data_IF_626869004332
#
_entry.id   IF_626869004332
#
_cell.length_a   1.000
_cell.length_b   1.000
_cell.length_c   1.000
_cell.angle_alpha   90.00
_cell.angle_beta   90.00
_cell.angle_gamma   90.00
#
_symmetry.space_group_name_H-M   'P 1'
#
loop_
_entity.id
_entity.type
_entity.pdbx_description
1 polymer ?
#
# COMPACT_ATOMS: atom_id res chain seq x y z
N UNK A 1 -4.61 -9.91 -22.87
CA UNK A 1 -4.43 -8.82 -22.14
C UNK A 1 -2.52 -9.39 -21.82
N UNK A 2 -1.38 -8.57 -21.83
CA UNK A 2 -0.88 -8.89 -21.65
C UNK A 2 -0.18 -8.78 -19.70
N UNK A 3 0.51 -9.85 -19.70
CA UNK A 3 0.63 -10.35 -18.80
C UNK A 3 2.19 -10.18 -18.12
N UNK A 4 2.61 -10.03 -17.04
CA UNK A 4 4.03 -9.88 -16.66
C UNK A 4 5.11 -8.57 -16.98
N UNK A 5 6.23 -8.85 -17.25
CA UNK A 5 7.45 -8.16 -17.69
C UNK A 5 7.19 -7.32 -18.88
N UNK A 6 7.59 -6.25 -18.50
CA UNK A 6 7.02 -5.23 -20.27
C UNK A 6 8.46 -4.92 -20.48
N UNK A 7 9.16 -5.43 -21.57
CA UNK A 7 10.72 -4.76 -21.77
C UNK A 7 10.52 -3.91 -22.56
N UNK A 8 9.73 -2.88 -23.10
CA UNK A 8 9.51 -1.92 -23.66
C UNK A 8 8.93 -0.83 -22.79
N UNK A 9 9.70 0.08 -22.21
CA UNK A 9 8.61 1.36 -21.60
C UNK A 9 8.87 2.18 -22.32
N UNK A 10 7.58 2.72 -22.03
CA UNK A 10 7.60 4.10 -22.64
C UNK A 10 8.34 4.83 -22.83
N UNK A 11 9.28 5.38 -23.71
CA UNK A 11 10.38 6.38 -24.11
C UNK A 11 10.11 7.75 -23.13
N UNK A 12 8.93 8.33 -23.74
CA UNK A 12 7.91 9.44 -23.65
C UNK A 12 8.16 9.88 -21.77
N UNK A 13 7.68 8.95 -21.24
CA UNK A 13 7.65 8.68 -19.73
C UNK A 13 8.84 8.32 -19.34
N UNK A 14 9.65 8.12 -19.60
CA UNK A 14 11.28 7.94 -19.24
C UNK A 14 12.35 9.30 -19.34
N UNK A 15 11.77 10.01 -20.54
CA UNK A 15 12.42 11.40 -20.99
C UNK A 15 11.40 12.50 -20.20
N UNK A 16 10.21 12.39 -19.69
CA UNK A 16 9.33 13.34 -18.23
C UNK A 16 10.66 13.32 -17.29
N UNK A 17 10.33 12.07 -17.04
CA UNK A 17 11.48 12.06 -15.74
C UNK A 17 12.54 12.25 -15.71
N UNK A 18 13.47 12.31 -16.32
CA UNK A 18 14.64 12.60 -17.14
C UNK A 18 14.65 14.25 -16.69
N UNK A 19 13.87 14.38 -16.99
CA UNK A 19 14.22 16.38 -17.62
C UNK A 19 13.69 16.66 -16.43
N UNK A 20 12.81 16.01 -15.79
CA UNK A 20 11.86 17.67 -15.00
C UNK A 20 12.57 17.08 -13.45
N UNK A 21 13.12 15.37 -12.90
CA UNK A 21 12.81 15.30 -11.63
C UNK A 21 14.22 14.17 -11.17
N UNK A 22 15.17 14.33 -10.03
CA UNK A 22 15.82 13.75 -9.23
C UNK A 22 15.92 12.55 -8.89
N UNK A 23 16.19 11.44 -9.34
CA UNK A 23 16.12 9.78 -8.43
C UNK A 23 16.82 10.22 -7.43
N UNK A 24 15.86 10.16 -6.12
CA UNK A 24 16.53 10.68 -4.76
C UNK A 24 17.09 8.92 -4.22
N UNK A 25 18.81 9.19 -3.94
CA UNK A 25 19.31 7.83 -3.20
C UNK A 25 18.99 8.25 -2.12
N UNK A 26 18.53 6.91 -1.42
CA UNK A 26 18.09 6.89 0.35
C UNK A 26 19.49 7.41 0.66
N UNK A 27 19.56 7.73 2.11
CA UNK A 27 20.93 8.10 2.60
C UNK A 27 21.12 6.49 3.61
N UNK A 28 22.46 6.61 3.43
CA UNK A 28 23.30 5.26 3.62
C UNK A 28 22.71 4.08 2.62
N UNK A 29 22.28 4.14 1.57
CA UNK A 29 21.78 3.09 0.57
C UNK A 29 22.56 2.98 -0.78
N UNK A 30 22.88 1.15 -1.50
CA UNK A 30 22.73 1.19 -3.01
C UNK A 30 21.49 1.33 -3.62
N UNK A 31 21.48 1.68 -4.54
CA UNK A 31 19.99 1.43 -5.61
C UNK A 31 19.42 0.05 -5.79
N UNK A 32 20.71 -0.83 -5.00
CA UNK A 32 20.06 -2.20 -5.28
C UNK A 32 18.95 -2.35 -4.32
N UNK A 33 18.78 -1.59 -3.01
CA UNK A 33 17.94 -1.59 -2.24
C UNK A 33 16.76 -0.97 -1.89
N UNK A 34 16.29 -0.43 -3.63
CA UNK A 34 15.00 -0.08 -3.70
C UNK A 34 14.19 -1.13 -3.85
N UNK A 35 14.68 -2.95 -4.01
CA UNK A 35 13.94 -3.78 -4.18
C UNK A 35 13.92 -4.21 -2.88
N UNK A 36 12.93 -4.09 -1.78
CA UNK A 36 13.27 -4.76 -0.42
C UNK A 36 12.98 -6.48 -0.81
N UNK A 37 14.20 -6.91 -1.21
CA UNK A 37 14.90 -8.20 -1.64
C UNK A 37 15.28 -8.43 -0.16
N UNK A 38 15.27 -9.61 0.47
CA UNK A 38 16.07 -9.83 2.10
C UNK A 38 17.19 -10.61 1.25
N UNK A 39 18.33 -9.77 1.93
CA UNK A 39 19.89 -10.50 1.58
C UNK A 39 20.52 -10.89 3.37
N UNK A 40 20.82 -12.25 3.46
CA UNK A 40 21.23 -12.29 4.74
C UNK A 40 20.29 -11.82 6.09
N UNK A 41 19.55 -11.70 5.95
CA UNK A 41 18.90 -11.43 7.30
C UNK A 41 17.87 -9.57 6.91
N UNK A 42 17.71 -8.97 8.13
CA UNK A 42 16.70 -7.77 7.69
C UNK A 42 18.50 -6.78 7.84
N UNK A 43 18.10 -5.93 7.05
CA UNK A 43 19.16 -4.98 7.09
C UNK A 43 18.44 -3.38 7.34
N UNK A 44 19.19 -2.94 8.58
CA UNK A 44 19.16 -2.03 9.41
C UNK A 44 19.49 -0.71 8.57
N UNK A 45 19.10 0.52 8.48
CA UNK A 45 19.46 1.77 8.01
C UNK A 45 19.59 2.70 9.22
N UNK A 46 20.45 3.67 9.55
CA UNK A 46 21.03 4.68 10.22
C UNK A 46 21.75 4.26 11.38
N UNK A 47 22.57 5.26 11.76
CA UNK A 47 23.58 4.28 13.10
C UNK A 47 22.70 4.45 13.90
N UNK A 48 23.39 3.12 14.96
CA UNK A 48 22.94 2.74 16.21
C UNK A 48 23.66 4.07 16.95
N UNK A 49 24.33 4.81 17.02
CA UNK A 49 24.75 5.56 17.84
C UNK A 49 24.19 7.27 17.90
N UNK A 50 24.27 7.98 19.00
CA UNK A 50 23.47 9.18 18.89
C UNK A 50 22.14 9.45 18.06
N UNK A 51 21.13 8.16 18.57
CA UNK A 51 20.20 8.25 17.75
C UNK A 51 19.38 9.39 17.92
N UNK A 52 18.74 10.00 16.97
CA UNK A 52 17.53 10.79 16.83
C UNK A 52 16.33 10.64 16.16
N UNK A 53 15.21 10.39 16.99
CA UNK A 53 14.44 10.18 16.05
C UNK A 53 13.61 11.22 14.81
N UNK A 54 13.52 10.72 13.92
CA UNK A 54 13.19 11.47 12.40
C UNK A 54 11.69 12.07 12.87
N UNK A 55 10.99 11.62 13.22
CA UNK A 55 9.33 12.17 13.92
C UNK A 55 9.66 12.99 14.68
N UNK A 56 9.92 12.35 15.78
CA UNK A 56 9.64 13.32 16.83
C UNK A 56 10.60 14.06 17.56
N UNK A 57 12.09 14.32 16.66
CA UNK A 57 12.90 14.38 16.83
C UNK A 57 13.78 14.56 18.04
N UNK A 58 13.38 13.71 19.26
CA UNK A 58 13.82 13.28 20.63
C UNK A 58 15.24 12.43 20.05
N UNK A 59 15.72 12.26 21.31
CA UNK A 59 16.64 11.35 21.59
C UNK A 59 16.84 10.44 22.99
N UNK A 60 17.92 9.84 23.50
CA UNK A 60 17.83 9.30 24.95
C UNK A 60 18.48 10.68 25.18
N UNK A 61 17.70 10.45 26.50
CA UNK A 61 17.06 9.59 27.29
C UNK A 61 15.21 9.61 27.12
N UNK A 62 15.10 10.62 26.67
CA UNK A 62 13.39 10.99 26.34
C UNK A 62 12.73 9.65 25.59
N UNK A 63 13.58 9.31 24.85
CA UNK A 63 12.69 8.57 24.00
C UNK A 63 13.71 7.03 23.75
N UNK A 64 13.26 6.05 23.55
CA UNK A 64 14.12 4.59 23.58
C UNK A 64 13.66 4.10 22.30
N UNK A 65 14.69 3.78 21.77
CA UNK A 65 15.22 2.56 20.73
C UNK A 65 15.44 1.30 20.47
N UNK A 66 14.11 0.34 21.33
CA UNK A 66 14.70 -0.52 21.83
C UNK A 66 14.26 -1.77 21.02
N UNK A 67 12.66 -1.02 20.05
CA UNK A 67 12.16 -1.90 19.06
C UNK A 67 12.92 -2.23 17.79
N UNK A 68 12.35 -2.73 16.90
CA UNK A 68 12.85 -3.06 15.49
C UNK A 68 12.12 -2.21 15.00
N UNK A 69 12.23 -1.11 14.23
CA UNK A 69 11.34 -0.34 13.79
C UNK A 69 11.38 -0.55 11.97
N UNK A 70 10.19 -1.14 11.71
CA UNK A 70 10.71 -1.44 9.99
C UNK A 70 10.48 -0.17 8.96
N UNK A 71 11.12 0.13 8.20
CA UNK A 71 11.00 1.19 6.94
C UNK A 71 9.86 1.39 6.82
N UNK A 72 9.07 0.12 6.10
CA UNK A 72 7.84 0.00 5.45
C UNK A 72 7.34 -1.16 6.65
N UNK A 73 6.22 -1.52 6.50
CA UNK A 73 5.06 -1.69 7.31
C UNK A 73 5.37 -3.24 7.14
N UNK A 74 5.21 -4.71 7.85
CA UNK A 74 5.38 -5.69 7.43
C UNK A 74 4.11 -6.10 6.77
N UNK A 75 2.73 -5.57 6.56
CA UNK A 75 1.70 -5.53 5.76
C UNK A 75 1.74 -5.69 4.15
N UNK A 76 2.75 -5.10 3.71
CA UNK A 76 3.22 -4.97 2.51
C UNK A 76 4.51 -5.90 1.79
N UNK A 77 4.11 -6.88 2.39
CA UNK A 77 5.66 -7.74 2.68
C UNK A 77 6.99 -7.55 3.03
N UNK A 78 7.17 -6.24 3.81
CA UNK A 78 8.57 -6.06 4.03
C UNK A 78 8.99 -6.86 5.40
N UNK A 79 9.76 -7.39 4.78
CA UNK A 79 10.35 -8.46 5.58
C UNK A 79 12.41 -8.34 5.46
N UNK A 80 12.95 -6.98 4.65
CA UNK A 80 14.05 -6.97 4.38
C UNK A 80 14.79 -5.97 5.26
N UNK A 81 13.91 -4.76 5.25
CA UNK A 81 14.41 -2.91 5.72
C UNK A 81 13.94 -2.63 7.01
N UNK A 82 14.74 -2.33 8.07
CA UNK A 82 14.74 -2.16 9.40
C UNK A 82 15.25 -0.24 9.61
N UNK A 83 14.59 0.17 10.29
CA UNK A 83 15.50 1.44 10.54
C UNK A 83 16.05 2.26 12.27
N UNK A 84 16.89 2.64 12.42
CA UNK A 84 17.40 3.36 13.73
C UNK A 84 17.36 4.97 13.38
N UNK A 85 15.91 5.24 12.45
CA UNK A 85 15.87 6.54 12.66
C UNK A 85 14.01 6.58 13.73
N UNK A 86 13.55 5.45 14.31
CA UNK A 86 12.26 5.61 14.47
C UNK A 86 12.22 5.14 16.21
N UNK A 87 11.68 5.85 16.63
CA UNK A 87 11.95 5.89 18.82
C UNK A 87 10.81 4.70 18.65
N UNK A 88 10.64 4.13 19.87
CA UNK A 88 9.50 3.11 20.00
C UNK A 88 8.38 3.88 20.12
N UNK A 89 8.57 4.65 20.72
CA UNK A 89 6.85 5.92 20.62
C UNK A 89 6.90 6.01 19.51
N UNK A 90 7.11 6.41 18.49
CA UNK A 90 6.70 6.70 17.07
C UNK A 90 6.25 5.63 16.78
N UNK A 91 6.79 4.94 16.78
CA UNK A 91 6.78 3.20 16.03
C UNK A 91 5.33 2.80 16.86
N UNK A 92 5.21 2.76 17.67
CA UNK A 92 3.91 2.22 18.45
C UNK A 92 2.56 2.95 17.93
N UNK A 93 2.79 4.24 18.28
CA UNK A 93 1.90 5.52 17.53
C UNK A 93 1.19 4.94 15.57
N UNK A 94 2.55 4.85 14.87
CA UNK A 94 1.92 4.04 13.56
C UNK A 94 1.46 2.71 13.68
N UNK A 95 1.99 1.93 14.32
CA UNK A 95 1.50 0.68 14.18
C UNK A 95 0.00 0.79 14.64
N UNK A 96 -0.31 1.45 15.92
CA UNK A 96 -1.75 1.47 16.19
C UNK A 96 -2.53 2.14 15.74
N UNK A 97 -1.97 3.25 14.44
CA UNK A 97 -3.23 4.08 14.02
C UNK A 97 -2.98 4.56 12.73
N UNK A 98 -2.07 4.92 11.56
CA UNK A 98 -1.67 4.39 10.15
C UNK A 98 -1.47 3.43 9.51
N UNK A 99 -0.20 2.29 9.68
CA UNK A 99 -0.40 1.39 9.34
C UNK A 99 -1.27 0.11 9.59
N UNK A 100 -2.24 0.14 10.71
CA UNK A 100 -3.93 -0.43 10.90
C UNK A 100 -4.30 -0.23 9.66
N UNK A 101 -5.23 1.08 10.08
CA UNK A 101 -5.62 1.51 8.48
C UNK A 101 -5.28 1.62 7.55
N UNK A 102 -4.66 1.19 7.16
CA UNK A 102 -3.54 0.93 5.53
C UNK A 102 -3.90 -0.80 5.54
N UNK A 103 -3.44 -1.32 6.23
CA UNK A 103 -3.60 -2.99 6.55
C UNK A 103 -5.21 -3.15 6.36
N UNK A 104 -6.10 -2.51 6.93
CA UNK A 104 -7.47 -2.54 6.59
C UNK A 104 -8.09 -2.05 5.73
N UNK A 105 -7.65 -1.22 4.76
CA UNK A 105 -8.01 -0.38 3.56
C UNK A 105 -7.27 -1.56 2.03
N UNK A 106 -6.10 -2.33 2.43
CA UNK A 106 -5.63 -2.95 1.62
C UNK A 106 -6.21 -4.74 1.62
N UNK A 107 -6.58 -4.56 2.64
CA UNK A 107 -6.63 -6.16 3.19
C UNK A 107 -7.07 -6.98 2.54
N UNK A 108 -8.73 -7.05 1.15
CA UNK A 108 -9.01 -7.50 -0.23
C UNK A 108 -7.66 -7.68 -1.13
N UNK A 109 -6.79 -7.00 -1.24
CA UNK A 109 -5.39 -7.25 -1.62
C UNK A 109 -4.49 -8.00 -1.37
N UNK A 110 -4.25 -7.94 -0.52
CA UNK A 110 -3.17 -8.08 0.68
C UNK A 110 -3.57 -10.07 0.78
N UNK A 111 -4.71 -10.06 1.07
CA UNK A 111 -5.27 -11.23 1.00
C UNK A 111 -5.06 -12.26 -0.03
N UNK A 112 -5.50 -11.70 -1.05
CA UNK A 112 -5.90 -12.51 -2.55
C UNK A 112 -3.91 -12.55 -2.87
N UNK A 113 -3.20 -11.51 -2.96
CA UNK A 113 -1.89 -11.35 -3.57
C UNK A 113 -1.23 -12.40 -2.52
N UNK A 114 -1.50 -13.25 -1.67
CA UNK A 114 -0.56 -13.75 -0.30
C UNK A 114 0.41 -12.91 0.32
N UNK A 115 -0.04 -11.89 0.65
CA UNK A 115 1.32 -10.65 0.80
C UNK A 115 0.95 -11.14 2.55
N UNK A 116 2.53 -11.99 2.74
CA UNK A 116 3.24 -12.68 4.01
C UNK A 116 3.37 -11.14 4.97
N UNK A 117 2.54 -11.04 5.93
CA UNK A 117 2.87 -10.46 6.94
C UNK A 117 3.34 -10.71 8.34
N UNK A 118 3.44 -9.79 9.43
CA UNK A 118 3.58 -10.44 10.60
C UNK A 118 2.48 -11.14 11.79
N UNK A 119 1.44 -11.57 11.22
CA UNK A 119 0.52 -12.75 11.37
C UNK A 119 0.27 -13.83 10.62
N UNK A 120 1.54 -13.93 9.45
CA UNK A 120 1.08 -15.00 8.20
C UNK A 120 0.48 -14.07 7.67
N UNK A 121 -0.10 -14.97 6.27
CA UNK A 121 -0.69 -14.27 5.15
C UNK A 121 -2.16 -13.90 5.63
N UNK A 122 -3.20 -12.91 5.41
CA UNK A 122 -3.90 -12.67 5.54
C UNK A 122 -5.53 -13.48 4.86
N UNK A 123 -5.96 -14.07 5.22
CA UNK A 123 -7.42 -15.06 5.13
C UNK A 123 -8.46 -13.82 4.18
N UNK A 124 -8.95 -14.29 2.84
CA UNK A 124 -9.69 -13.53 2.24
C UNK A 124 -10.92 -14.15 2.58
N UNK A 125 -11.79 -13.72 3.30
CA UNK A 125 -13.29 -14.24 3.80
C UNK A 125 -13.92 -12.68 4.88
N UNK A 126 -14.95 -12.76 4.19
CA UNK A 126 -15.97 -11.84 4.98
C UNK A 126 -17.31 -11.91 4.24
N UNK A 127 -18.18 -10.96 5.53
CA UNK A 127 -19.83 -11.03 5.80
C UNK A 127 -20.07 -9.94 4.60
N UNK A 128 -21.17 -10.33 3.73
CA UNK A 128 -22.00 -9.23 3.38
C UNK A 128 -23.78 -9.52 3.88
N UNK A 129 -24.46 -8.17 3.88
CA UNK A 129 -25.28 -8.27 4.19
C UNK A 129 -26.37 -9.22 3.24
N UNK A 130 -26.94 -10.33 4.31
CA UNK A 130 -27.55 -11.30 3.78
C UNK A 130 -29.09 -11.56 4.42
N UNK A 131 -30.19 -11.59 3.60
CA UNK A 131 -31.89 -11.40 4.17
C UNK A 131 -32.06 -12.71 4.40
N UNK A 132 -31.03 -13.78 4.15
CA UNK A 132 -31.45 -15.36 3.88
C UNK A 132 -30.73 -15.91 5.44
N UNK A 133 -29.98 -15.08 6.19
CA UNK A 133 -28.77 -15.44 7.13
C UNK A 133 -29.57 -16.31 8.04
N UNK A 134 -29.21 -18.19 8.26
CA UNK A 134 -29.74 -18.84 8.96
C UNK A 134 -28.05 -18.81 9.92
N UNK A 135 -28.56 -19.82 11.29
CA UNK A 135 -27.45 -20.57 11.74
C UNK A 135 -26.73 -21.37 11.04
N UNK A 136 -26.87 -21.84 10.19
CA UNK A 136 -26.33 -22.21 9.01
C UNK A 136 -25.27 -21.77 8.03
N UNK A 137 -25.16 -20.49 7.99
CA UNK A 137 -25.03 -20.01 7.05
C UNK A 137 -23.43 -19.91 7.79
N UNK A 138 -22.40 -20.28 7.07
CA UNK A 138 -21.41 -20.15 7.23
C UNK A 138 -20.57 -19.01 7.67
N UNK A 139 -19.68 -19.42 9.00
CA UNK A 139 -19.14 -17.97 9.80
C UNK A 139 -18.94 -16.89 8.69
N UNK A 140 -18.45 -16.84 7.24
CA UNK A 140 -18.31 -15.98 6.75
C UNK A 140 -19.45 -15.89 5.13
N UNK A 141 -19.56 -14.95 4.02
CA UNK A 141 -20.71 -15.23 3.15
C UNK A 141 -19.67 -15.55 2.03
N UNK A 142 -18.50 -14.81 2.13
CA UNK A 142 -17.14 -15.61 1.15
C UNK A 142 -16.18 -15.30 1.38
N UNK A 143 -15.49 -17.16 0.98
CA UNK A 143 -14.33 -17.20 1.73
C UNK A 143 -13.42 -18.16 0.50
N UNK A 144 -12.30 -17.11 0.26
CA UNK A 144 -11.27 -17.48 -1.14
C UNK A 144 -10.02 -18.19 -0.31
N UNK A 145 -9.79 -18.98 -0.64
CA UNK A 145 -8.41 -20.11 -0.44
C UNK A 145 -7.50 -20.51 -1.81
N UNK A 146 -6.22 -20.61 -1.89
CA UNK A 146 -5.31 -21.18 -2.55
C UNK A 146 -5.54 -22.69 -2.42
N UNK A 147 -5.35 -23.73 -2.59
CA UNK A 147 -4.43 -25.00 -2.80
C UNK A 147 -3.66 -25.02 -3.84
N UNK A 148 -2.51 -24.73 -3.49
CA UNK A 148 -1.49 -25.04 -4.57
C UNK A 148 -1.70 -23.64 -5.24
N UNK A 149 -1.99 -23.70 -6.68
CA UNK A 149 -2.30 -22.27 -8.03
C UNK A 149 -3.68 -22.74 -8.23
N UNK A 150 -4.10 -23.31 -7.29
CA UNK A 150 -6.10 -23.55 -7.38
C UNK A 150 -7.06 -22.90 -6.83
N UNK A 151 -7.67 -21.44 -7.19
CA UNK A 151 -8.92 -20.68 -6.18
C UNK A 151 -9.45 -21.87 -5.53
N UNK A 152 -10.07 -21.95 -4.99
CA UNK A 152 -11.15 -22.55 -4.09
C UNK A 152 -12.02 -21.45 -3.73
N UNK A 153 -13.37 -20.90 -4.00
CA UNK A 153 -14.14 -20.73 -3.58
C UNK A 153 -15.36 -21.03 -2.82
N UNK A 154 -15.62 -20.46 -1.91
CA UNK A 154 -17.18 -20.90 -1.27
C UNK A 154 -17.58 -19.28 -0.65
N UNK A 155 -19.02 -19.68 -1.12
CA UNK A 155 -19.63 -18.50 -0.88
C UNK A 155 -21.47 -19.07 -0.86
N UNK A 156 -22.22 -18.23 0.28
CA UNK A 156 -23.83 -18.40 0.04
C UNK A 156 -24.43 -18.27 -1.41
N UNK A 157 -25.14 -18.87 -1.35
CA UNK A 157 -26.06 -18.93 -2.58
C UNK A 157 -26.56 -17.58 -3.02
N UNK A 158 -26.99 -16.40 -1.66
CA UNK A 158 -27.75 -15.43 -2.09
C UNK A 158 -26.71 -14.46 -1.43
N UNK A 159 -25.81 -14.68 -2.17
CA UNK A 159 -24.62 -13.24 -2.29
C UNK A 159 -24.79 -12.81 -3.33
N UNK A 160 -25.27 -11.57 -3.44
CA UNK A 160 -25.67 -10.65 -4.35
C UNK A 160 -24.41 -10.33 -5.40
N UNK A 161 -24.67 -10.42 -6.59
CA UNK A 161 -23.35 -10.31 -7.36
C UNK A 161 -22.28 -9.17 -7.90
N UNK A 162 -22.74 -8.03 -7.32
CA UNK A 162 -21.89 -6.77 -6.53
C UNK A 162 -20.56 -7.21 -5.62
N UNK A 163 -20.57 -8.50 -5.28
CA UNK A 163 -19.48 -8.93 -4.34
C UNK A 163 -18.84 -9.95 -4.67
N UNK A 164 -19.40 -10.58 -5.99
CA UNK A 164 -19.10 -11.84 -6.05
C UNK A 164 -19.88 -12.09 -7.96
N UNK A 165 -19.14 -11.97 -8.52
CA UNK A 165 -19.07 -11.94 -10.15
C UNK A 165 -18.46 -13.23 -11.11
N UNK A 166 -19.25 -13.95 -11.35
CA UNK A 166 -18.14 -15.15 -12.48
C UNK A 166 -18.29 -14.51 -13.45
N UNK A 167 -17.81 -14.70 -15.09
CA UNK A 167 -17.36 -14.53 -15.95
C UNK A 167 -16.94 -15.69 -16.87
N UNK A 168 -17.23 -16.55 -17.27
CA UNK A 168 -16.60 -17.42 -18.02
C UNK A 168 -15.14 -18.17 -17.49
N UNK A 169 -14.32 -17.36 -17.78
CA UNK A 169 -12.61 -17.44 -16.82
C UNK A 169 -12.41 -16.77 -15.93
N UNK A 170 -12.95 -15.90 -15.65
CA UNK A 170 -12.98 -15.02 -14.50
C UNK A 170 -13.64 -14.73 -13.14
N UNK A 171 -13.15 -14.23 -11.88
CA UNK A 171 -13.96 -13.87 -11.18
C UNK A 171 -13.46 -12.32 -10.18
N UNK A 172 -14.69 -11.65 -10.35
CA UNK A 172 -14.44 -10.38 -9.69
C UNK A 172 -14.76 -10.47 -8.20
N UNK A 173 -13.83 -10.28 -7.54
CA UNK A 173 -14.48 -9.84 -6.02
C UNK A 173 -14.05 -8.70 -5.45
N UNK A 174 -15.59 -8.37 -4.96
CA UNK A 174 -15.73 -7.12 -4.66
C UNK A 174 -16.22 -6.79 -2.95
N UNK A 175 -14.87 -6.53 -2.35
CA UNK A 175 -15.27 -6.46 -0.82
C UNK A 175 -15.36 -5.29 -0.22
N UNK A 176 -16.33 -5.38 0.51
CA UNK A 176 -16.41 -4.28 1.47
C UNK A 176 -14.97 -3.92 2.27
N UNK A 177 -14.66 -2.44 2.05
CA UNK A 177 -13.69 -1.93 3.18
C UNK A 177 -13.81 -1.74 4.37
N UNK A 178 -12.97 -2.33 5.33
CA UNK A 178 -13.55 -2.16 6.90
C UNK A 178 -13.49 -1.16 7.21
N UNK A 179 -13.62 -0.40 8.80
CA UNK A 179 -13.41 0.45 9.07
C UNK A 179 -12.03 1.22 9.07
N UNK A 180 -11.79 1.93 8.32
CA UNK A 180 -10.74 2.78 8.08
C UNK A 180 -10.49 4.36 8.52
N UNK A 181 -10.02 4.96 8.43
CA UNK A 181 -9.13 6.39 8.28
C UNK A 181 -8.65 6.53 6.72
N UNK A 182 -9.26 6.71 5.66
CA UNK A 182 -8.47 7.09 4.29
C UNK A 182 -7.48 8.28 4.73
N UNK A 183 -7.38 9.37 5.16
CA UNK A 183 -6.70 10.20 5.98
C UNK A 183 -5.14 9.14 6.37
N UNK A 184 -5.87 8.65 7.77
CA UNK A 184 -4.69 7.78 8.13
C UNK A 184 -3.86 6.97 7.16
N UNK A 185 -4.26 5.91 5.65
CA UNK A 185 -4.12 5.11 5.12
C UNK A 185 -2.89 6.20 4.05
N UNK A 186 -3.59 7.30 4.02
CA UNK A 186 -2.32 8.55 3.15
C UNK A 186 -1.38 8.63 4.33
N UNK A 187 -1.38 8.98 4.97
CA UNK A 187 -0.23 9.24 6.65
C UNK A 187 0.72 8.01 6.31
N UNK A 188 0.34 6.92 6.11
CA UNK A 188 1.07 5.71 6.05
C UNK A 188 1.94 5.48 5.07
N UNK A 189 1.51 5.94 3.61
CA UNK A 189 2.05 6.02 2.75
C UNK A 189 3.13 7.20 2.39
N UNK A 190 2.63 8.34 3.15
CA UNK A 190 3.66 8.88 3.85
C UNK A 190 4.87 9.38 4.44
N UNK A 191 4.49 8.47 6.06
CA UNK A 191 5.66 7.74 6.58
C UNK A 191 6.73 7.12 6.01
N UNK A 192 6.36 6.17 5.13
CA UNK A 192 7.20 5.08 4.73
C UNK A 192 8.09 6.48 3.61
N UNK A 193 7.77 7.08 3.02
CA UNK A 193 8.62 8.10 1.93
C UNK A 193 9.16 8.78 3.07
N UNK A 194 9.23 9.20 3.83
CA UNK A 194 9.97 9.88 4.97
C UNK A 194 11.24 9.29 5.56
N UNK A 195 10.54 8.35 6.19
CA UNK A 195 11.78 6.97 6.37
C UNK A 195 13.07 6.85 5.72
N UNK A 196 12.98 7.19 4.29
CA UNK A 196 13.35 6.65 2.91
C UNK A 196 14.21 7.97 2.78
N UNK A 197 13.50 8.82 2.90
CA UNK A 197 13.97 10.34 2.87
C UNK A 197 15.23 10.81 2.78
N UNK A 198 16.37 11.61 2.46
CA UNK A 198 17.52 11.79 2.57
C UNK A 198 17.48 12.85 3.77
N UNK A 199 18.47 13.05 4.60
CA UNK A 199 18.10 13.91 5.63
C UNK A 199 18.38 15.46 5.05
N UNK A 200 19.17 15.80 3.94
CA UNK A 200 19.13 17.02 3.83
C UNK A 200 17.55 16.99 3.23
N UNK A 201 16.55 16.90 2.83
CA UNK A 201 15.08 16.96 2.25
C UNK A 201 14.25 17.24 3.51
N UNK A 202 14.39 16.51 4.63
CA UNK A 202 13.79 16.47 5.74
C UNK A 202 13.11 17.96 6.25
N UNK A 203 14.04 18.95 6.28
CA UNK A 203 13.91 20.35 6.68
C UNK A 203 12.98 20.77 5.90
N UNK A 204 11.96 20.45 4.78
CA UNK A 204 11.31 21.04 3.63
C UNK A 204 9.94 20.38 4.47
N UNK A 205 10.15 19.09 5.14
CA UNK A 205 8.91 18.39 5.14
C UNK A 205 8.77 18.18 7.00
N UNK A 206 8.97 19.46 7.72
CA UNK A 206 8.79 19.49 9.23
C UNK A 206 7.58 19.59 9.53
N UNK A 207 6.74 20.40 8.28
CA UNK A 207 5.20 20.16 9.23
C UNK A 207 4.28 18.98 8.45
N UNK A 208 4.40 18.55 7.72
CA UNK A 208 4.47 16.92 7.06
C UNK A 208 4.73 15.66 8.29
N UNK A 209 5.93 16.19 8.77
CA UNK A 209 6.28 15.19 9.64
C UNK A 209 5.35 15.62 11.20
N UNK A 210 4.80 16.70 11.44
CA UNK A 210 4.37 16.89 12.74
C UNK A 210 2.61 16.67 12.12
N UNK A 211 2.27 17.05 11.09
CA UNK A 211 1.00 16.13 10.82
C UNK A 211 0.64 14.53 10.54
N UNK A 212 1.59 13.67 10.01
CA UNK A 212 1.73 12.71 10.24
C UNK A 212 1.48 12.10 11.76
N UNK A 213 2.36 12.67 12.53
CA UNK A 213 1.64 12.29 13.83
C UNK A 213 0.00 12.92 14.66
N UNK A 214 -0.46 13.20 13.79
CA UNK A 214 -1.57 13.95 14.68
C UNK A 214 -2.67 12.40 14.13
N UNK A 215 -3.19 12.66 15.91
CA UNK A 215 -4.02 11.02 15.92
C UNK A 215 -5.64 11.83 14.76
N UNK A 216 -5.65 13.26 15.25
CA UNK A 216 -7.20 13.31 14.25
C UNK A 216 -7.54 13.46 13.15
N UNK A 217 -6.64 12.83 12.30
CA UNK A 217 -6.13 12.71 11.63
C UNK A 217 -7.49 14.04 10.07
N UNK A 218 -6.72 14.75 10.66
CA UNK A 218 -7.18 16.00 9.65
C UNK A 218 -6.63 15.93 8.35
N UNK A 219 -7.10 16.46 7.73
CA UNK A 219 -6.31 16.78 6.22
C UNK A 219 -5.31 17.94 6.44
N UNK A 220 -4.06 17.78 5.56
CA UNK A 220 -3.27 18.26 5.64
C UNK A 220 -3.44 19.91 5.04
N UNK A 221 -4.20 19.67 3.85
CA UNK A 221 -4.37 20.88 3.23
C UNK A 221 -5.91 21.63 3.58
N UNK A 222 -5.96 22.64 3.59
CA UNK A 222 -7.91 23.47 4.05
C UNK A 222 -8.24 22.80 2.76
N UNK A 223 -7.96 23.05 1.36
CA UNK A 223 -8.55 22.91 -0.08
C UNK A 223 -8.17 22.47 -0.75
N UNK A 224 -7.18 20.99 -0.86
CA UNK A 224 -7.18 20.43 -1.48
C UNK A 224 -6.93 18.68 -1.01
N UNK A 225 -6.66 18.04 -2.20
CA UNK A 225 -6.65 16.76 -2.11
C UNK A 225 -5.38 16.20 -1.95
N UNK A 226 -5.97 14.70 -1.38
CA UNK A 226 -4.82 13.84 -0.86
C UNK A 226 -5.03 12.41 -1.40
N UNK A 227 -4.04 12.69 -2.86
CA UNK A 227 -4.45 11.63 -3.82
C UNK A 227 -3.37 10.58 -4.11
N UNK A 228 -3.93 9.27 -3.78
CA UNK A 228 -3.10 8.14 -4.75
C UNK A 228 -3.31 7.80 -5.93
N UNK A 229 -2.68 7.87 -6.85
CA UNK A 229 -2.68 6.90 -7.91
C UNK A 229 -2.17 5.87 -7.96
N UNK A 230 -2.65 5.16 -8.48
CA UNK A 230 -2.41 3.63 -9.10
C UNK A 230 -2.33 2.96 -10.17
N UNK A 231 -1.36 1.99 -10.55
CA UNK A 231 -1.90 0.80 -11.78
C UNK A 231 -2.12 -0.33 -10.64
N UNK A 232 -2.71 -1.03 -11.38
CA UNK A 232 -3.28 -2.93 -11.50
C UNK A 232 -2.12 -3.50 -12.30
N UNK A 233 -1.43 -4.13 -11.58
CA UNK A 233 -0.53 -5.30 -12.02
C UNK A 233 -1.19 -6.72 -12.26
N UNK A 234 -1.94 -7.25 -13.80
CA UNK A 234 -2.20 -8.19 -13.75
C UNK A 234 -1.02 -9.57 -13.37
N UNK A 235 -2.35 -10.33 -12.35
CA UNK A 235 -1.60 -11.68 -12.30
C UNK A 235 -1.57 -11.77 -10.64
N UNK A 236 -0.62 -13.02 -10.17
CA UNK A 236 -0.60 -13.67 -8.93
C UNK A 236 0.70 -13.49 -8.54
N UNK A 237 1.36 -12.82 -7.31
CA UNK A 237 2.67 -12.86 -6.56
C UNK A 237 3.41 -12.12 -7.95
N UNK A 238 3.13 -11.48 -8.29
CA UNK A 238 3.75 -10.71 -10.25
C UNK A 238 5.02 -9.76 -9.53
N UNK A 239 4.90 -9.51 -8.17
CA UNK A 239 6.03 -8.67 -7.77
C UNK A 239 6.28 -9.21 -6.17
N UNK A 240 7.30 -10.03 -6.50
CA UNK A 240 7.58 -10.82 -5.63
C UNK A 240 8.45 -10.17 -4.47
N UNK A 241 8.82 -9.09 -4.60
CA UNK A 241 9.32 -8.02 -3.49
C UNK A 241 9.10 -6.49 -3.63
N UNK A 242 8.39 -5.88 -2.79
CA UNK A 242 8.50 -4.81 -2.75
C UNK A 242 9.17 -3.38 -3.29
N UNK A 243 8.81 -2.77 -4.39
CA UNK A 243 9.85 -1.78 -4.63
C UNK A 243 9.64 -0.45 -4.54
N UNK A 244 10.21 0.42 -4.17
CA UNK A 244 9.92 2.02 -4.28
C UNK A 244 11.23 3.33 -4.63
N UNK A 245 10.50 4.27 -4.95
CA UNK A 245 11.02 4.78 -5.40
C UNK A 245 10.76 6.80 -5.03
N UNK A 246 11.90 7.49 -4.88
CA UNK A 246 11.34 8.52 -4.40
C UNK A 246 11.99 9.42 -5.46
N UNK A 247 11.25 10.84 -6.03
CA UNK A 247 11.55 11.89 -7.36
C UNK A 247 11.37 13.19 -6.23
N UNK A 248 12.22 13.96 -6.26
CA UNK A 248 12.58 14.97 -6.12
C UNK A 248 12.63 16.07 -7.83
N UNK A 249 12.08 16.99 -7.88
CA UNK A 249 11.83 17.99 -9.03
C UNK A 249 13.28 19.02 -8.90
N UNK A 250 13.22 18.34 -9.94
CA UNK A 250 15.06 19.57 -10.58
C UNK A 250 15.08 20.87 -10.13
N UNK A 251 15.85 21.14 -9.78
CA UNK A 251 16.13 23.00 -9.03
C UNK A 251 15.92 23.70 -10.07
N UNK A 252 15.73 23.59 -11.32
CA UNK A 252 15.72 24.01 -12.48
C UNK A 252 14.20 24.47 -13.09
N UNK A 253 12.86 23.43 -12.17
CA UNK A 253 11.58 23.38 -12.35
C UNK A 253 11.15 24.12 -11.60
N UNK A 254 9.58 24.63 -11.92
CA UNK A 254 8.71 25.47 -10.60
C UNK A 254 7.42 24.44 -10.82
N UNK A 255 7.31 24.07 -11.98
CA UNK A 255 5.45 23.95 -12.52
C UNK A 255 5.55 22.14 -12.46
N UNK A 256 5.70 21.89 -11.38
CA UNK A 256 5.43 20.55 -11.27
C UNK A 256 5.54 20.34 -9.70
N UNK A 257 5.01 19.03 -8.85
CA UNK A 257 5.37 18.50 -7.63
C UNK A 257 6.22 18.76 -7.41
N UNK A 258 6.86 18.30 -5.68
CA UNK A 258 8.55 19.06 -5.76
C UNK A 258 8.56 17.40 -5.40
N UNK A 259 7.59 17.00 -4.05
CA UNK A 259 8.65 15.50 -4.11
C UNK A 259 7.55 14.63 -4.23
N UNK A 260 7.82 13.39 -5.09
CA UNK A 260 6.81 12.00 -5.33
C UNK A 260 7.53 10.84 -4.87
N UNK A 261 6.78 9.98 -4.43
CA UNK A 261 6.86 8.62 -4.08
C UNK A 261 6.14 8.12 -4.64
N UNK A 262 6.77 6.90 -4.90
CA UNK A 262 6.40 5.58 -5.79
C UNK A 262 6.22 3.86 -4.93
N UNK A 263 5.44 2.98 -4.75
CA UNK A 263 5.77 2.25 -4.41
C UNK A 263 5.15 1.08 -5.13
N UNK A 264 5.75 -0.10 -5.30
CA UNK A 264 5.09 -1.13 -5.94
C UNK A 264 5.01 -2.28 -5.18
N UNK A 265 4.15 -3.34 -5.08
CA UNK A 265 3.87 -4.30 -4.31
C UNK A 265 2.72 -5.31 -4.81
N UNK A 266 2.40 -6.45 -4.19
CA UNK A 266 1.54 -7.44 -4.37
C UNK A 266 1.09 -7.08 -6.14
N UNK A 267 -0.05 -6.62 -6.49
CA UNK A 267 -0.60 -6.28 -7.63
C UNK A 267 -0.54 -4.74 -8.07
N UNK A 268 -0.32 -3.95 -6.89
CA UNK A 268 -0.07 -2.32 -7.48
C UNK A 268 1.07 -1.54 -7.35
N UNK A 269 1.22 -0.69 -8.15
CA UNK A 269 1.65 0.46 -7.86
C UNK A 269 1.05 1.74 -7.36
N UNK A 270 1.33 2.57 -6.32
CA UNK A 270 1.12 3.33 -5.94
C UNK A 270 2.26 4.56 -6.41
N UNK A 271 1.35 5.83 -6.38
CA UNK A 271 2.05 6.89 -6.82
C UNK A 271 1.52 8.09 -6.11
N UNK A 272 2.19 8.87 -5.08
CA UNK A 272 1.81 9.96 -4.30
C UNK A 272 2.64 11.28 -4.68
N UNK A 273 2.27 12.60 -4.36
CA UNK A 273 2.69 13.66 -4.10
C UNK A 273 3.24 13.71 -2.74
N UNK A 274 4.23 13.54 -1.66
CA UNK A 274 4.23 14.07 -0.55
C UNK A 274 3.73 15.35 -0.36
N UNK A 275 3.05 15.81 0.62
CA UNK A 275 2.56 16.95 1.06
C UNK A 275 3.64 17.81 1.61
N UNK A 276 3.57 18.93 1.39
CA UNK A 276 4.39 20.36 1.74
C UNK A 276 3.75 21.61 1.59
N UNK A 277 4.33 22.41 2.58
CA UNK A 277 3.77 23.62 2.17
C UNK A 277 4.24 24.51 0.86
N UNK A 278 5.41 23.96 0.48
CA UNK A 278 5.79 24.94 -0.85
C UNK A 278 4.87 24.75 -2.00
N UNK A 279 3.91 23.65 -1.73
CA UNK A 279 2.75 23.12 -3.46
C UNK A 279 1.85 23.34 -3.22
N UNK A 280 1.52 24.53 -2.52
CA UNK A 280 0.14 24.99 -2.11
C UNK A 280 -0.70 25.53 -3.78
N UNK A 281 -0.12 25.34 -5.06
CA UNK A 281 -0.64 25.58 -6.09
C UNK A 281 -0.34 24.30 -7.24
N UNK A 282 0.04 23.20 -6.76
CA UNK A 282 0.75 22.25 -7.81
C UNK A 282 -0.63 21.32 -7.99
N UNK A 283 -1.45 21.46 -7.18
CA UNK A 283 -2.38 19.94 -7.27
C UNK A 283 -3.15 19.73 -8.89
N UNK A 284 -3.17 20.37 -9.73
CA UNK A 284 -3.68 19.84 -11.01
C UNK A 284 -2.49 19.75 -11.74
N UNK A 285 -1.63 19.41 -12.05
CA UNK A 285 -0.44 18.70 -12.61
C UNK A 285 0.07 17.18 -11.91
N UNK A 286 -0.47 16.83 -10.77
CA UNK A 286 -0.21 15.98 -9.77
C UNK A 286 -0.76 14.55 -10.46
N UNK A 287 -2.40 15.04 -10.84
CA UNK A 287 -3.79 14.27 -11.33
C UNK A 287 -3.72 13.91 -13.10
N UNK A 288 -2.83 14.74 -13.37
CA UNK A 288 -2.50 14.59 -14.85
C UNK A 288 -1.09 14.26 -15.42
N UNK A 289 -0.26 14.32 -14.38
CA UNK A 289 1.21 13.85 -14.72
C UNK A 289 1.20 12.24 -15.34
N UNK A 290 2.50 11.95 -16.55
CA UNK A 290 2.51 10.53 -15.98
C UNK A 290 2.73 9.98 -15.20
N UNK A 291 2.38 8.53 -15.00
CA UNK A 291 2.70 7.26 -14.10
C UNK A 291 4.41 6.76 -14.28
N UNK A 292 4.93 6.86 -13.50
CA UNK A 292 6.47 6.45 -13.38
C UNK A 292 6.49 5.43 -13.97
N UNK A 293 7.66 4.69 -14.99
CA UNK A 293 8.02 3.78 -15.74
C UNK A 293 7.41 2.69 -15.02
N UNK A 294 6.88 1.39 -15.29
CA UNK A 294 6.53 0.25 -15.04
C UNK A 294 7.15 -0.83 -15.36
N UNK A 295 7.95 -1.95 -15.26
CA UNK A 295 8.74 -2.67 -15.95
C UNK A 295 7.41 -4.14 -15.88
N UNK A 296 6.50 -3.52 -15.63
CA UNK A 296 5.16 -4.82 -15.67
C UNK A 296 3.83 -4.04 -17.27
N UNK A 297 3.34 -4.66 -17.22
CA UNK A 297 1.86 -4.39 -17.83
C UNK A 297 1.01 -4.12 -17.10
N UNK A 298 0.46 -3.25 -16.99
CA UNK A 298 -0.73 -2.61 -16.60
C UNK A 298 -2.16 -3.13 -16.89
N UNK A 299 -3.36 -3.88 -16.55
CA UNK A 299 -4.54 -3.63 -16.97
C UNK A 299 -5.65 -2.86 -16.41
N UNK A 300 -5.31 -2.12 -15.38
CA UNK A 300 -5.79 -0.75 -15.00
C UNK A 300 -5.47 0.39 -14.56
N UNK A 301 -5.89 1.59 -14.12
CA UNK A 301 -5.18 2.27 -13.34
C UNK A 301 -6.80 3.84 -12.65
N UNK A 302 -6.17 4.03 -11.99
CA UNK A 302 -7.07 5.10 -11.31
C UNK A 302 -6.97 5.66 -10.10
N UNK A 303 -7.19 6.79 -9.20
CA UNK A 303 -7.06 7.66 -8.43
C UNK A 303 -8.14 7.46 -7.32
N UNK A 304 -7.60 7.31 -6.05
CA UNK A 304 -7.71 7.32 -4.77
C UNK A 304 -7.87 8.71 -4.02
N UNK A 305 -9.10 9.37 -3.84
CA UNK A 305 -9.45 10.33 -3.12
C UNK A 305 -9.14 9.91 -1.68
N UNK A 306 -8.38 10.55 -1.15
CA UNK A 306 -7.88 10.11 0.57
C UNK A 306 -8.39 11.16 1.47
N UNK A 307 -9.15 12.17 1.46
CA UNK A 307 -8.83 13.41 2.01
C UNK A 307 -9.95 13.54 3.37
N UNK A 308 -11.19 12.29 3.22
CA UNK A 308 -11.80 12.18 4.14
C UNK A 308 -11.32 11.52 5.45
N UNK A 309 -11.78 11.86 7.02
CA UNK A 309 -11.91 11.37 7.86
C UNK A 309 -12.56 10.18 7.64
N UNK A 310 -13.96 10.04 7.06
CA UNK A 310 -14.35 8.86 6.90
C UNK A 310 -14.56 7.96 5.56
N UNK A 311 -14.11 6.67 5.61
CA UNK A 311 -14.48 6.16 4.40
C UNK A 311 -16.18 6.29 4.22
N UNK A 312 -16.33 6.27 2.91
CA UNK A 312 -17.79 5.78 2.26
C UNK A 312 -18.34 4.66 2.89
N UNK A 313 -19.66 4.25 3.43
CA UNK A 313 -19.73 3.22 3.92
C UNK A 313 -20.19 1.93 3.06
N UNK A 314 -20.42 2.29 2.09
CA UNK A 314 -20.76 0.86 0.58
C UNK A 314 -19.21 1.01 0.18
N UNK A 315 -18.07 1.59 0.24
CA UNK A 315 -16.93 1.46 -0.11
C UNK A 315 -16.60 -0.18 -0.65
N UNK A 316 -16.38 -0.41 -1.42
CA UNK A 316 -15.91 -1.70 -2.02
C UNK A 316 -14.56 -1.21 -2.68
N UNK A 317 -13.61 -2.08 -2.26
CA UNK A 317 -12.32 -3.32 -3.16
C UNK A 317 -12.53 -4.19 -4.08
N UNK A 318 -12.18 -4.31 -5.38
CA UNK A 318 -12.84 -4.54 -6.11
C UNK A 318 -11.57 -5.43 -7.06
N UNK A 319 -11.28 -6.67 -7.25
CA UNK A 319 -10.28 -7.27 -8.29
C UNK A 319 -10.96 -8.31 -9.14
N UNK A 320 -10.20 -8.17 -10.36
CA UNK A 320 -10.99 -9.26 -11.39
C UNK A 320 -9.81 -10.64 -11.37
N UNK A 321 -9.72 -11.39 -10.72
CA UNK A 321 -8.95 -12.40 -11.43
C UNK A 321 -8.70 -13.74 -12.49
N UNK A 322 -8.11 -13.78 -13.25
CA UNK A 322 -8.58 -14.90 -14.34
C UNK A 322 -7.59 -16.17 -14.00
N UNK A 323 -8.58 -16.89 -14.30
CA UNK A 323 -7.74 -17.96 -14.02
C UNK A 323 -8.66 -19.40 -15.23
N UNK A 324 -7.57 -20.57 -15.45
CA UNK A 324 -7.53 -21.57 -16.44
C UNK A 324 -8.75 -22.48 -16.14
N UNK A 325 -8.82 -22.73 -15.22
CA UNK A 325 -10.17 -24.00 -13.93
C UNK A 325 -9.32 -23.03 -12.50
N UNK A 326 -10.85 -23.69 -12.06
CA UNK A 326 -11.48 -23.01 -10.43
C UNK A 326 -12.01 -24.35 -9.76
N UNK A 327 -12.36 -24.34 -8.50
CA UNK A 327 -13.09 -25.17 -7.64
C UNK A 327 -14.07 -24.08 -6.97
N UNK A 328 -15.47 -24.47 -7.50
CA UNK A 328 -16.15 -24.54 -6.10
C UNK A 328 -16.42 -25.59 -5.31
N UNK A 329 -16.65 -25.18 -3.91
CA UNK A 329 -16.51 -25.73 -2.88
C UNK A 329 -17.96 -25.36 -2.45
N UNK A 330 -19.09 -24.69 -2.65
CA UNK A 330 -19.99 -24.40 -1.86
C UNK A 330 -20.78 -25.59 -1.07
N UNK A 331 -20.84 -26.53 -1.49
CA UNK A 331 -21.29 -27.95 -1.05
C UNK A 331 -20.89 -28.89 -0.53
N UNK A 332 -19.48 -28.72 -0.42
CA UNK A 332 -18.45 -29.37 0.39
C UNK A 332 -19.00 -29.73 2.36
N UNK A 333 -19.37 -28.96 2.93
CA UNK A 333 -19.62 -29.05 4.37
C UNK A 333 -20.48 -30.41 4.59
N UNK A 334 -21.26 -30.75 4.06
CA UNK A 334 -22.27 -31.87 4.92
C UNK A 334 -20.89 -32.91 5.11
N UNK A 335 -19.92 -32.65 5.53
CA UNK A 335 -18.63 -34.38 5.47
C UNK A 335 -18.06 -33.62 6.89
N UNK A 336 -18.13 -32.66 7.94
CA UNK A 336 -17.02 -32.30 8.79
C UNK A 336 -18.10 -31.75 10.03
N UNK A 337 -18.74 -33.10 10.71
CA UNK A 337 -19.74 -33.37 11.53
C UNK A 337 -20.25 -34.35 12.36
N UNK A 338 -18.91 -35.09 12.36
CA UNK A 338 -19.08 -36.80 12.59
C UNK A 338 -17.66 -37.37 13.60
N UNK A 339 -16.86 -36.58 14.11
CA UNK A 339 -15.73 -37.54 14.79
C UNK A 339 -15.72 -36.85 16.21
#
# INVERSE_FOLDING_TARGET
>A
MNVGINTQLDESTIRYYDLFYDVLRTPNFDDHLRLLRPQHGIQIIGSKKNQRCRFCQKNEPEVHFTKIAHVFPESIGNNALASNYECDTCNQFFGNTTENDYANFFNLYHSIMQIDGKSGVPKCKFKVPCKARTDECAKYCVEISLDGNKPQIRRCKEVENKYIRFSNNSITISKPVGKCCPIAVFKAIVKMAITVMPVEELSGFTNTIKWILEPEHRNFYSDSKLLVRYKMIPGFNVTKYPHFCLFRRKKTVWNKPYMLFNLTYGCFSLFIEIPSFSNKNAHGDFEIMPFPPLPFYTNAEGIWDLSKIDSPKDMLHSIMLNFDTYQDCTDRLKQKSIL
#
